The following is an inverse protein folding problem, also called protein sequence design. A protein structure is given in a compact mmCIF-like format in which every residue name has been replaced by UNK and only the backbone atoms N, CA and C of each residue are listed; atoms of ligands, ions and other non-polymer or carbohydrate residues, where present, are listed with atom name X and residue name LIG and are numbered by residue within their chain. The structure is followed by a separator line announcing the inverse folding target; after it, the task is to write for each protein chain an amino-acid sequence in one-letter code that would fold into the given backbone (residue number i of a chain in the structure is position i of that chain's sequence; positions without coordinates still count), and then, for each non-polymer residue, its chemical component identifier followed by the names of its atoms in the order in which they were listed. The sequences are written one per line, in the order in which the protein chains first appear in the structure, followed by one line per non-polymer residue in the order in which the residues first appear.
data_IF_084728381234
#
_entry.id   IF_084728381234
#
_cell.length_a   1.000
_cell.length_b   1.000
_cell.length_c   1.000
_cell.angle_alpha   90.00
_cell.angle_beta   90.00
_cell.angle_gamma   90.00
#
_symmetry.space_group_name_H-M   'P 1'
#
loop_
_entity.id
_entity.type
_entity.pdbx_description
1 polymer ?
#
# COMPACT_ATOMS: atom_id res chain seq x y z
N UNK A 1 5.20 -11.28 44.10
CA UNK A 1 4.40 -10.75 43.07
C UNK A 1 4.30 -9.61 41.81
N UNK A 2 5.67 -9.01 42.14
CA UNK A 2 6.17 -7.99 40.98
C UNK A 2 5.85 -8.58 39.35
N UNK A 3 6.91 -10.13 39.74
CA UNK A 3 7.28 -11.18 38.59
C UNK A 3 6.13 -11.35 38.07
N UNK A 4 4.97 -11.98 38.35
CA UNK A 4 4.01 -12.62 37.95
C UNK A 4 3.13 -11.46 37.06
N UNK A 5 3.10 -10.24 37.68
CA UNK A 5 2.45 -9.15 36.57
C UNK A 5 3.16 -8.24 35.67
N UNK A 6 4.78 -8.84 35.41
CA UNK A 6 5.96 -8.54 34.12
C UNK A 6 5.37 -9.56 32.97
N UNK A 7 5.48 -11.07 33.58
CA UNK A 7 5.10 -12.13 33.10
C UNK A 7 3.47 -11.97 32.00
N UNK A 8 2.95 -11.36 33.17
CA UNK A 8 0.92 -11.49 32.40
C UNK A 8 1.17 -10.41 31.32
N UNK A 9 1.81 -9.08 31.35
CA UNK A 9 2.42 -7.93 30.83
C UNK A 9 2.97 -8.65 28.71
N UNK A 10 3.99 -9.45 29.12
CA UNK A 10 4.46 -10.29 28.48
C UNK A 10 3.92 -11.25 27.75
N UNK A 11 3.07 -12.26 28.19
CA UNK A 11 1.93 -12.73 27.22
C UNK A 11 1.11 -11.87 26.91
N UNK A 12 0.35 -10.81 27.36
CA UNK A 12 -0.61 -10.51 26.45
C UNK A 12 -0.10 -9.52 25.50
N UNK A 13 1.18 -9.13 25.09
CA UNK A 13 1.81 -8.84 23.82
C UNK A 13 2.11 -9.43 22.79
N UNK A 14 1.87 -10.85 22.73
CA UNK A 14 2.24 -11.68 22.41
C UNK A 14 1.13 -12.50 21.56
N UNK A 15 -0.34 -12.08 21.62
CA UNK A 15 -1.47 -12.39 21.37
C UNK A 15 -2.11 -11.53 20.08
N UNK A 16 -1.54 -10.57 19.81
CA UNK A 16 -1.31 -9.64 18.25
C UNK A 16 -1.64 -10.38 17.38
N UNK A 17 -0.20 -10.14 17.24
CA UNK A 17 0.42 -11.07 15.71
C UNK A 17 -0.31 -12.44 15.69
N UNK A 18 -0.68 -13.24 16.35
CA UNK A 18 -1.33 -14.18 16.05
C UNK A 18 -2.41 -14.26 15.95
N UNK A 19 -3.07 -12.80 15.84
CA UNK A 19 -4.48 -13.23 15.90
C UNK A 19 -4.74 -12.57 13.90
N UNK A 20 -4.04 -11.74 13.67
CA UNK A 20 -3.98 -10.91 11.88
C UNK A 20 -3.77 -12.55 11.51
N UNK A 21 -2.51 -13.06 11.40
CA UNK A 21 -1.97 -14.20 10.86
C UNK A 21 -3.29 -15.40 10.40
N UNK A 22 -3.83 -15.44 12.07
CA UNK A 22 -5.39 -16.72 11.71
C UNK A 22 -6.22 -16.02 11.27
N UNK A 23 -6.77 -15.01 11.39
CA UNK A 23 -8.00 -14.54 10.59
C UNK A 23 -7.30 -14.38 9.30
N UNK A 24 -6.51 -14.04 8.68
CA UNK A 24 -6.38 -14.24 7.56
C UNK A 24 -5.63 -15.41 6.35
N UNK A 25 -4.90 -15.98 7.61
CA UNK A 25 -4.71 -17.94 6.91
C UNK A 25 -5.43 -18.63 5.99
N UNK A 26 -7.06 -18.62 6.52
CA UNK A 26 -7.49 -19.46 5.42
C UNK A 26 -7.55 -18.86 3.91
N UNK A 27 -7.71 -17.23 3.67
CA UNK A 27 -7.66 -16.51 2.53
C UNK A 27 -6.22 -17.14 1.97
N UNK A 28 -5.38 -16.58 2.62
CA UNK A 28 -4.08 -16.77 2.22
C UNK A 28 -3.51 -18.19 1.87
N UNK A 29 -4.27 -19.18 2.19
CA UNK A 29 -3.79 -20.71 1.88
C UNK A 29 -4.74 -20.60 0.77
N UNK A 30 -5.77 -20.83 0.77
CA UNK A 30 -6.85 -20.40 -1.05
C UNK A 30 -5.95 -19.84 -1.81
N UNK A 31 -5.40 -18.77 -1.42
CA UNK A 31 -5.00 -17.59 -2.78
C UNK A 31 -3.73 -18.54 -3.16
N UNK A 32 -2.92 -18.90 -2.84
CA UNK A 32 -1.45 -19.14 -2.40
C UNK A 32 -1.21 -20.89 -3.34
N UNK A 33 -2.63 -21.49 -3.37
CA UNK A 33 -3.35 -22.83 -3.93
C UNK A 33 -3.62 -22.25 -5.01
N UNK A 34 -4.18 -21.14 -5.72
CA UNK A 34 -4.33 -20.76 -6.72
C UNK A 34 -5.89 -21.20 -6.88
N UNK A 35 -6.52 -21.16 -5.80
CA UNK A 35 -8.16 -21.40 -5.44
C UNK A 35 -8.57 -20.58 -5.46
N UNK A 36 -9.12 -19.88 -6.46
CA UNK A 36 -9.27 -18.53 -6.87
C UNK A 36 -11.04 -18.33 -6.54
N UNK A 37 -12.04 -19.45 -6.78
CA UNK A 37 -13.26 -19.74 -6.31
C UNK A 37 -13.18 -19.28 -4.66
N UNK A 38 -12.29 -20.05 -3.95
CA UNK A 38 -12.07 -20.34 -2.47
C UNK A 38 -11.52 -19.31 -2.42
N UNK A 39 -10.80 -18.70 -2.49
CA UNK A 39 -10.27 -17.22 -2.26
C UNK A 39 -11.27 -15.83 -2.27
N UNK A 40 -11.76 -15.77 -2.89
CA UNK A 40 -12.99 -15.09 -3.81
C UNK A 40 -14.41 -15.24 -2.45
N UNK A 41 -14.59 -16.37 -2.23
CA UNK A 41 -15.82 -16.92 -0.94
C UNK A 41 -15.60 -16.33 0.02
N UNK A 42 -13.86 -16.79 0.14
CA UNK A 42 -13.76 -15.87 2.07
C UNK A 42 -13.15 -15.12 2.02
N UNK A 43 -12.99 -14.24 0.73
CA UNK A 43 -12.73 -12.48 1.10
C UNK A 43 -14.59 -11.98 0.99
N UNK A 44 -15.20 -12.12 0.25
CA UNK A 44 -16.71 -11.80 0.34
C UNK A 44 -17.04 -12.08 1.47
N UNK A 45 -17.01 -13.56 2.60
CA UNK A 45 -17.44 -13.56 3.67
C UNK A 45 -16.89 -12.48 4.66
N UNK A 46 -15.35 -12.20 4.81
CA UNK A 46 -14.79 -11.26 5.22
C UNK A 46 -14.96 -10.28 4.91
N UNK A 47 -15.47 -9.30 4.18
CA UNK A 47 -16.12 -7.97 3.51
C UNK A 47 -17.35 -7.54 4.46
N UNK A 48 -17.68 -8.78 4.37
CA UNK A 48 -19.48 -8.68 4.83
C UNK A 48 -19.10 -8.02 6.43
N UNK A 49 -18.29 -8.79 7.44
CA UNK A 49 -18.28 -8.65 8.56
C UNK A 49 -17.36 -7.37 8.89
N UNK A 50 -16.05 -7.04 7.47
CA UNK A 50 -15.13 -6.32 8.13
C UNK A 50 -15.11 -4.74 7.40
N UNK A 51 -15.88 -4.97 6.75
CA UNK A 51 -15.63 -3.53 5.58
C UNK A 51 -15.79 -2.58 6.46
N UNK A 52 -16.34 -2.25 7.19
CA UNK A 52 -16.52 -1.06 8.23
C UNK A 52 -15.59 -1.28 9.38
N UNK A 53 -14.49 -2.36 9.57
CA UNK A 53 -13.28 -2.43 10.43
C UNK A 53 -12.26 -1.43 10.58
N UNK A 54 -11.47 -1.80 11.20
CA UNK A 54 -9.82 -1.23 10.96
C UNK A 54 -8.99 -1.68 9.69
N UNK A 55 -9.68 -3.01 9.51
CA UNK A 55 -9.30 -3.79 8.35
C UNK A 55 -9.91 -3.59 7.39
N UNK A 56 -10.60 -2.72 7.07
CA UNK A 56 -12.05 -2.81 6.14
C UNK A 56 -11.35 -2.47 4.46
N UNK A 57 -10.00 -1.54 4.74
CA UNK A 57 -9.48 -1.30 3.76
C UNK A 57 -8.61 -2.56 2.86
N UNK A 58 -7.73 -3.54 3.55
CA UNK A 58 -7.04 -4.75 3.25
C UNK A 58 -8.10 -5.75 2.90
N UNK A 59 -9.32 -6.14 3.55
CA UNK A 59 -10.09 -6.95 2.90
C UNK A 59 -11.18 -6.74 1.75
N UNK A 60 -11.03 -4.99 1.75
CA UNK A 60 -11.80 -4.65 0.01
C UNK A 60 -10.45 -4.58 -1.02
N UNK A 61 -9.56 -4.61 -0.55
CA UNK A 61 -8.27 -4.63 -1.83
C UNK A 61 -8.28 -5.86 -1.78
N UNK A 62 -8.24 -7.45 -0.94
CA UNK A 62 -8.32 -8.79 -1.50
C UNK A 62 -9.35 -9.36 -2.21
N UNK A 63 -10.88 -8.36 -1.40
CA UNK A 63 -11.90 -8.63 -2.36
C UNK A 63 -11.21 -8.73 -3.50
N UNK A 64 -11.23 -7.02 -3.80
CA UNK A 64 -10.77 -6.87 -5.33
C UNK A 64 -9.95 -7.85 -6.37
N UNK A 65 -9.09 -8.36 -5.82
CA UNK A 65 -8.02 -9.09 -6.25
C UNK A 65 -8.49 -10.74 -6.34
N UNK A 66 -9.44 -11.20 -5.27
CA UNK A 66 -9.98 -12.55 -5.65
C UNK A 66 -10.66 -12.43 -6.71
N UNK A 67 -12.20 -11.83 -6.53
CA UNK A 67 -13.02 -11.59 -7.65
C UNK A 67 -12.27 -11.49 -9.00
N UNK A 68 -11.43 -10.60 -9.18
CA UNK A 68 -10.59 -10.46 -10.66
C UNK A 68 -9.94 -11.71 -10.93
N UNK A 69 -9.06 -12.18 -10.05
CA UNK A 69 -8.49 -14.15 -10.27
C UNK A 69 -9.75 -14.90 -10.12
N UNK A 70 -10.99 -15.16 -10.33
CA UNK A 70 -11.89 -15.57 -10.17
C UNK A 70 -12.94 -15.23 -11.49
N UNK A 71 -12.85 -14.78 -12.19
CA UNK A 71 -13.06 -13.92 -13.47
C UNK A 71 -14.37 -13.01 -13.11
N UNK A 72 -14.44 -12.49 -11.91
CA UNK A 72 -16.03 -11.68 -11.63
C UNK A 72 -15.49 -10.71 -11.61
N UNK A 73 -15.23 -9.61 -12.87
CA UNK A 73 -14.65 -8.49 -13.33
C UNK A 73 -15.47 -7.24 -13.15
N UNK A 74 -16.80 -7.08 -12.48
CA UNK A 74 -17.99 -6.36 -12.12
C UNK A 74 -17.91 -6.07 -10.83
N UNK A 75 -17.76 -7.03 -10.08
CA UNK A 75 -17.66 -7.20 -8.76
C UNK A 75 -16.42 -6.91 -8.23
N UNK A 76 -14.96 -6.93 -8.56
CA UNK A 76 -13.93 -7.01 -8.65
C UNK A 76 -13.95 -5.36 -8.67
N UNK A 77 -14.35 -4.80 -10.13
CA UNK A 77 -14.41 -2.86 -10.15
C UNK A 77 -15.05 -2.84 -8.85
N UNK A 78 -16.22 -2.92 -8.20
CA UNK A 78 -16.74 -2.30 -7.77
C UNK A 78 -16.59 -2.81 -5.97
N UNK A 79 -15.58 -4.02 -5.40
CA UNK A 79 -14.66 -3.72 -4.48
C UNK A 79 -13.60 -3.23 -4.64
N UNK A 80 -12.55 -2.81 -5.33
CA UNK A 80 -11.21 -1.46 -5.60
C UNK A 80 -12.09 -0.08 -5.86
N UNK A 81 -13.73 0.15 -6.08
CA UNK A 81 -14.15 1.79 -5.38
C UNK A 81 -14.32 1.69 -4.00
N UNK A 82 -15.13 0.54 -3.73
CA UNK A 82 -15.06 0.64 -2.34
C UNK A 82 -14.22 1.29 -1.30
N UNK A 83 -12.69 0.18 -2.14
CA UNK A 83 -11.32 0.45 -1.17
C UNK A 83 -10.77 1.83 -1.65
N UNK A 84 -10.75 2.24 -2.42
CA UNK A 84 -10.73 3.69 -3.22
C UNK A 84 -11.56 4.75 -2.21
N UNK A 85 -12.93 4.82 -2.15
CA UNK A 85 -13.64 5.46 -1.39
C UNK A 85 -13.13 5.67 -0.43
N UNK A 86 -12.70 4.10 0.87
CA UNK A 86 -12.59 4.90 2.11
C UNK A 86 -11.17 5.35 2.41
N UNK A 87 -10.15 4.50 1.51
CA UNK A 87 -8.37 5.36 1.35
C UNK A 87 -8.94 7.01 1.63
N UNK A 88 -9.45 7.60 0.23
CA UNK A 88 -9.82 8.91 0.37
C UNK A 88 -10.68 9.73 1.46
N UNK A 89 -11.43 8.67 2.37
CA UNK A 89 -12.16 9.15 3.48
C UNK A 89 -10.83 9.52 4.56
N UNK A 90 -9.84 8.36 4.68
CA UNK A 90 -9.34 8.49 5.49
C UNK A 90 -8.47 9.62 5.24
N UNK A 91 -7.53 9.44 3.88
CA UNK A 91 -7.22 10.61 3.68
C UNK A 91 -7.42 12.58 3.70
N UNK A 92 -8.85 12.61 3.78
CA UNK A 92 -9.37 13.82 4.19
C UNK A 92 -9.54 14.10 5.46
N UNK A 93 -9.46 13.21 6.49
CA UNK A 93 -9.55 12.93 8.02
C UNK A 93 -8.07 13.45 8.43
N UNK A 94 -7.03 12.65 7.83
CA UNK A 94 -5.51 13.21 7.95
C UNK A 94 -5.19 14.52 7.97
N UNK A 95 -5.78 15.49 6.57
CA UNK A 95 -5.52 16.85 6.16
C UNK A 95 -6.70 17.47 7.05
N UNK A 96 -7.59 16.95 8.27
CA UNK A 96 -8.04 17.77 9.27
C UNK A 96 -7.31 17.65 10.35
N UNK A 97 -6.45 16.36 11.02
CA UNK A 97 -5.70 16.06 11.97
C UNK A 97 -4.66 16.84 11.77
N UNK A 98 -3.77 17.15 10.83
CA UNK A 98 -2.53 18.34 10.62
C UNK A 98 -2.71 19.57 10.67
N UNK A 99 -4.33 20.06 10.19
CA UNK A 99 -4.53 21.44 10.51
C UNK A 99 -4.85 21.58 12.06
N UNK A 100 -5.37 20.98 12.33
CA UNK A 100 -6.37 21.08 14.06
C UNK A 100 -4.74 20.26 14.62
N UNK A 101 -3.70 21.01 15.04
CA UNK A 101 -2.76 20.44 16.19
C UNK A 101 -3.33 20.06 17.36
N UNK A 102 -3.74 18.91 17.68
CA UNK A 102 -4.20 18.97 19.24
C UNK A 102 -3.91 16.84 19.66
N UNK A 103 -3.48 16.85 20.55
CA UNK A 103 -3.33 15.21 21.06
C UNK A 103 -3.05 14.01 20.57
N UNK A 104 -2.23 13.90 20.96
CA UNK A 104 -1.77 12.06 20.65
C UNK A 104 -1.50 11.23 21.99
N UNK A 105 -2.07 11.20 22.93
CA UNK A 105 -1.73 10.51 24.11
C UNK A 105 -2.96 9.90 24.35
N UNK A 106 -2.88 8.19 24.40
CA UNK A 106 -3.90 7.33 24.38
C UNK A 106 -4.78 6.78 23.51
N UNK A 107 -3.69 6.41 22.31
CA UNK A 107 -4.41 5.50 21.15
C UNK A 107 -4.13 4.16 20.95
N UNK A 108 -4.97 3.51 21.22
CA UNK A 108 -4.40 2.16 21.21
C UNK A 108 -4.29 1.89 19.96
N UNK A 109 -2.98 1.05 19.36
CA UNK A 109 -2.41 1.05 18.07
C UNK A 109 -3.08 -0.01 17.20
N UNK A 110 -3.77 -1.05 18.07
CA UNK A 110 -4.47 -2.46 17.36
C UNK A 110 -5.86 -1.35 16.95
N UNK A 111 -6.39 -0.15 17.25
CA UNK A 111 -7.69 0.44 16.83
C UNK A 111 -7.26 1.49 15.81
N UNK A 112 -6.32 1.43 14.92
CA UNK A 112 -6.24 2.54 14.22
C UNK A 112 -6.11 1.60 12.94
N UNK A 113 -7.25 2.53 11.94
CA UNK A 113 -7.74 1.89 10.97
C UNK A 113 -6.26 1.87 10.19
N UNK A 114 -5.90 0.91 8.58
CA UNK A 114 -5.21 0.88 8.22
C UNK A 114 -5.70 1.94 6.91
N UNK A 115 -5.14 2.59 6.53
CA UNK A 115 -5.71 3.87 5.66
C UNK A 115 -4.97 3.37 4.09
N UNK A 116 -4.47 2.50 3.64
CA UNK A 116 -4.22 2.21 2.44
C UNK A 116 -2.85 2.93 2.16
N UNK A 117 -1.77 2.70 2.06
CA UNK A 117 -0.18 2.80 1.74
C UNK A 117 -0.13 3.49 0.04
N UNK A 118 0.47 4.09 -0.38
CA UNK A 118 1.16 4.48 -1.48
C UNK A 118 0.84 3.54 -2.53
N UNK A 119 1.65 2.05 -2.44
CA UNK A 119 1.83 1.10 -3.23
C UNK A 119 0.67 0.30 -3.49
N UNK A 120 -0.36 0.63 -2.17
CA UNK A 120 -2.08 -0.12 -2.13
C UNK A 120 -2.53 0.78 -3.40
N UNK A 121 -2.52 1.87 -3.40
CA UNK A 121 -3.26 2.87 -4.40
C UNK A 121 -2.97 2.94 -5.84
N UNK A 122 -1.23 2.39 -6.14
CA UNK A 122 -0.94 2.12 -7.56
C UNK A 122 -1.52 0.62 -7.93
N UNK A 123 -1.38 -0.60 -6.88
CA UNK A 123 -1.78 -1.63 -7.32
C UNK A 123 -3.41 -1.69 -7.46
N UNK A 124 -4.21 -0.99 -6.84
CA UNK A 124 -5.76 -0.67 -6.76
C UNK A 124 -5.94 -0.49 -8.66
N UNK A 125 -5.28 0.84 -8.72
CA UNK A 125 -5.90 1.43 -10.31
C UNK A 125 -5.27 0.95 -10.95
N UNK A 126 -3.79 0.07 -10.96
CA UNK A 126 -3.70 -0.74 -11.74
C UNK A 126 -4.43 -2.13 -12.16
N UNK A 127 -4.84 -2.83 -10.67
CA UNK A 127 -5.79 -3.84 -10.90
C UNK A 127 -7.67 -2.99 -11.95
N UNK A 128 -7.83 -1.88 -11.38
CA UNK A 128 -9.21 -1.51 -11.94
C UNK A 128 -9.08 -1.49 -13.97
N UNK A 129 -7.16 -0.86 -13.84
CA UNK A 129 -7.20 -0.89 -14.98
C UNK A 129 -7.65 -2.01 -16.20
N UNK A 130 -6.54 -3.39 -15.59
CA UNK A 130 -6.71 -4.47 -15.69
C UNK A 130 -8.22 -4.69 -15.87
N UNK A 131 -9.37 -4.73 -14.92
CA UNK A 131 -10.79 -4.85 -14.81
C UNK A 131 -11.11 -4.34 -16.11
N UNK A 132 -11.12 -3.45 -16.67
CA UNK A 132 -11.54 -2.28 -17.41
C UNK A 132 -11.20 -2.80 -18.74
N UNK A 133 -9.67 -2.80 -19.15
CA UNK A 133 -9.16 -3.50 -20.48
C UNK A 133 -9.85 -4.97 -20.30
N UNK A 134 -9.78 -5.87 -19.87
CA UNK A 134 -10.90 -6.95 -19.52
C UNK A 134 -12.35 -6.74 -20.29
N UNK A 135 -12.71 -5.80 -20.01
CA UNK A 135 -14.00 -5.63 -20.35
C UNK A 135 -14.22 -5.11 -21.77
N UNK A 136 -13.35 -4.57 -22.51
CA UNK A 136 -13.15 -3.48 -23.38
C UNK A 136 -12.96 -1.99 -23.23
N UNK A 137 -13.22 -1.63 -22.09
CA UNK A 137 -13.34 -0.28 -21.47
C UNK A 137 -12.12 0.39 -21.56
N UNK A 138 -11.90 0.65 -22.46
CA UNK A 138 -10.01 1.13 -23.12
C UNK A 138 -10.04 2.28 -22.39
N UNK A 139 -10.72 3.68 -22.33
CA UNK A 139 -10.39 4.75 -22.08
C UNK A 139 -10.76 4.67 -20.21
N UNK A 140 -11.80 4.22 -20.09
CA UNK A 140 -11.68 3.83 -18.18
C UNK A 140 -10.35 3.27 -17.62
N UNK A 141 -9.38 2.04 -18.53
CA UNK A 141 -8.03 1.46 -18.37
C UNK A 141 -7.27 2.41 -18.42
N UNK A 142 -7.24 3.60 -19.21
CA UNK A 142 -6.77 4.73 -19.86
C UNK A 142 -6.34 6.03 -18.40
N UNK A 143 -7.73 6.07 -17.87
CA UNK A 143 -7.97 6.69 -16.69
C UNK A 143 -6.98 6.14 -15.32
N UNK A 144 -7.34 4.84 -15.09
CA UNK A 144 -6.98 4.01 -13.81
C UNK A 144 -5.58 4.19 -14.34
N UNK A 145 -4.51 3.69 -15.05
CA UNK A 145 -3.37 3.84 -15.62
C UNK A 145 -2.93 5.20 -15.48
N UNK A 146 -3.15 6.29 -15.45
CA UNK A 146 -3.20 7.62 -14.89
C UNK A 146 -2.98 7.74 -13.71
N UNK A 147 -3.83 7.53 -13.13
CA UNK A 147 -4.25 7.53 -11.00
C UNK A 147 -3.08 6.93 -10.80
N UNK A 148 -3.31 5.63 -11.56
CA UNK A 148 -1.52 4.38 -10.72
C UNK A 148 0.05 5.35 -11.07
N UNK A 149 0.02 6.13 -12.02
CA UNK A 149 1.16 6.32 -12.23
C UNK A 149 1.46 8.45 -11.47
N UNK A 150 -0.13 8.88 -11.21
CA UNK A 150 -0.12 9.77 -10.34
C UNK A 150 -0.01 9.74 -8.89
N UNK A 151 -0.23 8.55 -7.99
CA UNK A 151 0.00 8.27 -6.84
C UNK A 151 1.53 7.60 -6.56
N UNK A 152 2.54 7.22 -7.90
CA UNK A 152 3.84 7.29 -7.84
C UNK A 152 4.12 8.05 -7.16
N UNK A 153 4.19 9.35 -8.33
CA UNK A 153 4.71 10.47 -8.12
C UNK A 153 4.35 11.34 -7.02
N UNK A 154 3.17 11.10 -6.22
CA UNK A 154 2.71 11.58 -4.84
C UNK A 154 3.15 10.87 -4.13
N UNK A 155 3.44 9.36 -4.02
CA UNK A 155 4.68 9.40 -2.59
C UNK A 155 5.70 9.17 -3.07
N UNK A 156 6.63 9.57 -3.79
CA UNK A 156 8.02 10.18 -3.86
C UNK A 156 7.50 11.35 -3.17
N UNK A 157 6.65 12.57 -3.33
CA UNK A 157 6.67 14.03 -2.99
C UNK A 157 6.42 13.43 -1.15
N UNK A 158 5.57 13.05 -0.35
CA UNK A 158 4.85 12.05 0.32
C UNK A 158 5.84 11.43 0.93
N UNK A 159 7.18 10.48 0.25
CA UNK A 159 8.03 9.90 1.37
C UNK A 159 9.27 11.28 1.35
N UNK A 160 9.69 11.98 0.57
CA UNK A 160 10.68 13.29 0.18
C UNK A 160 10.08 14.44 1.61
N UNK A 161 8.76 14.44 1.98
CA UNK A 161 8.30 15.11 2.76
C UNK A 161 8.74 14.78 4.29
N UNK A 162 8.68 13.21 4.43
CA UNK A 162 8.42 12.36 5.76
C UNK A 162 9.85 12.66 6.15
N UNK A 163 11.10 12.24 4.83
CA UNK A 163 12.35 12.48 5.28
C UNK A 163 12.74 13.57 5.55
N UNK A 164 12.39 14.80 5.48
CA UNK A 164 13.03 16.23 5.69
C UNK A 164 12.32 16.73 6.74
N UNK A 165 10.84 15.93 7.13
CA UNK A 165 9.95 16.37 8.42
C UNK A 165 10.95 15.60 9.40
N UNK A 166 11.09 14.39 9.10
CA UNK A 166 11.51 13.22 10.38
C UNK A 166 13.30 14.55 10.63
N UNK A 167 14.23 14.79 9.42
CA UNK A 167 15.22 15.29 9.88
C UNK A 167 15.05 17.08 10.29
N UNK A 168 14.11 17.15 10.36
CA UNK A 168 14.06 18.59 11.73
C UNK A 168 13.08 18.09 12.29
N UNK A 169 12.43 17.67 12.95
CA UNK A 169 12.18 16.72 14.36
C UNK A 169 13.00 16.00 15.12
N UNK A 170 14.45 15.96 14.39
CA UNK A 170 15.22 15.10 15.34
C UNK A 170 16.23 16.00 15.78
N UNK A 171 15.91 17.47 15.62
CA UNK A 171 16.42 18.66 16.31
C UNK A 171 18.03 18.25 16.61
N UNK A 172 18.75 18.49 18.53
CA UNK A 172 20.08 18.69 18.93
C UNK A 172 20.26 17.01 18.61
N UNK A 173 19.10 15.81 18.74
CA UNK A 173 20.01 14.75 18.30
C UNK A 173 20.35 14.74 16.92
N UNK A 174 20.17 15.43 15.85
CA UNK A 174 20.59 15.90 14.56
C UNK A 174 22.28 15.30 14.47
N UNK A 175 22.89 16.36 15.41
CA UNK A 175 24.43 16.21 15.12
C UNK A 175 24.60 15.09 15.36
N UNK A 176 24.66 14.36 16.34
CA UNK A 176 24.73 13.24 16.98
C UNK A 176 23.87 11.73 16.50
N UNK A 177 23.27 11.77 15.67
CA UNK A 177 22.81 11.36 14.65
C UNK A 177 23.66 11.18 13.48
N UNK A 178 24.13 12.21 12.65
CA UNK A 178 25.11 12.69 12.05
C UNK A 178 26.40 12.82 12.12
N UNK A 179 26.91 12.74 13.13
CA UNK A 179 28.69 12.25 13.57
C UNK A 179 28.54 10.83 13.91
N UNK A 180 27.00 9.98 14.21
CA UNK A 180 27.31 8.74 14.57
C UNK A 180 27.27 7.86 13.02
N UNK A 181 26.42 8.19 12.03
CA UNK A 181 25.99 7.81 11.28
C UNK A 181 27.62 8.38 9.84
N UNK A 182 28.33 8.97 9.86
CA UNK A 182 29.02 9.65 9.20
C UNK A 182 30.73 8.63 10.00
N UNK A 183 30.45 8.22 11.46
CA UNK A 183 31.89 7.38 11.92
C UNK A 183 31.77 6.15 10.87
N UNK A 184 33.13 5.96 10.61
CA UNK A 184 33.49 4.80 10.01
C UNK A 184 33.09 3.56 10.00
N UNK A 185 32.81 3.07 11.50
CA UNK A 185 32.24 1.70 12.20
C UNK A 185 31.04 1.79 11.75
N UNK A 186 30.21 3.14 12.02
CA UNK A 186 28.98 3.03 11.47
C UNK A 186 28.52 2.87 10.00
N UNK A 187 29.31 3.74 9.29
CA UNK A 187 29.07 3.77 7.90
C UNK A 187 29.11 2.36 7.40
N UNK A 188 30.40 1.74 8.03
CA UNK A 188 30.59 0.04 7.02
C UNK A 188 29.30 -0.57 7.51
N UNK A 189 29.38 -0.75 8.53
CA UNK A 189 27.50 -1.44 9.16
C UNK A 189 26.16 -0.99 8.44
N UNK A 190 26.41 0.19 8.04
CA UNK A 190 25.07 0.88 7.48
C UNK A 190 25.02 0.23 5.83
N UNK A 191 26.33 0.56 5.27
CA UNK A 191 26.49 0.18 4.12
C UNK A 191 26.13 -1.54 3.66
N UNK A 192 26.76 -2.56 4.94
CA UNK A 192 26.69 -3.82 4.72
C UNK A 192 25.30 -4.30 4.78
N UNK A 193 24.38 -3.47 6.12
CA UNK A 193 22.97 -3.58 5.63
C UNK A 193 22.18 -2.73 5.06
N UNK A 194 22.34 -1.93 3.89
CA UNK A 194 21.95 -1.53 2.96
C UNK A 194 21.66 -2.40 1.98
N UNK A 195 20.57 -3.16 1.38
CA UNK A 195 20.66 -4.08 0.24
C UNK A 195 21.28 -2.86 -1.00
N UNK A 196 21.71 -3.90 -2.05
CA UNK A 196 22.33 -2.95 -3.03
C UNK A 196 21.35 -3.23 -3.66
N UNK A 197 20.24 -2.07 -4.06
CA UNK A 197 19.43 -2.29 -4.71
C UNK A 197 19.90 -1.27 -5.94
N UNK A 198 20.54 -2.03 -6.63
CA UNK A 198 21.27 -2.11 -8.33
C UNK A 198 20.15 -2.22 -8.94
N UNK A 199 19.00 -1.97 -8.86
CA UNK A 199 17.89 -1.86 -9.99
C UNK A 199 18.07 -0.39 -10.49
N UNK A 200 17.98 -0.61 -11.69
CA UNK A 200 17.97 0.71 -12.85
C UNK A 200 16.39 1.14 -12.87
N UNK A 201 15.45 0.71 -11.80
CA UNK A 201 14.33 1.06 -11.67
C UNK A 201 14.15 2.67 -11.19
N UNK A 202 13.42 3.74 -11.19
CA UNK A 202 12.90 5.24 -10.50
C UNK A 202 12.66 4.37 -9.28
N UNK A 203 12.87 5.76 -8.48
CA UNK A 203 12.74 5.81 -6.73
C UNK A 203 10.75 5.55 -6.49
N UNK A 204 10.08 4.58 -5.87
CA UNK A 204 8.85 4.34 -5.43
C UNK A 204 8.32 4.16 -7.12
N UNK A 205 8.61 2.78 -8.35
CA UNK A 205 7.95 2.59 -9.27
C UNK A 205 7.77 1.09 -9.09
N UNK A 206 6.75 0.76 -9.79
CA UNK A 206 5.81 -0.51 -9.60
C UNK A 206 6.36 -0.86 -11.25
N UNK A 207 7.22 -1.74 -11.78
CA UNK A 207 7.89 -1.80 -13.13
C UNK A 207 6.78 -2.46 -13.94
N UNK A 208 5.51 -3.60 -13.38
CA UNK A 208 4.10 -3.86 -14.18
C UNK A 208 3.63 -2.86 -14.59
N UNK A 209 3.15 -1.58 -13.53
CA UNK A 209 2.28 -0.56 -13.78
C UNK A 209 2.88 0.01 -14.85
N UNK A 210 4.16 0.53 -14.89
CA UNK A 210 4.91 1.40 -15.98
C UNK A 210 4.58 0.71 -17.09
N UNK A 211 4.84 -0.56 -17.36
CA UNK A 211 5.05 -1.43 -18.47
C UNK A 211 3.51 -1.49 -18.96
N UNK A 212 2.54 -1.30 -18.20
CA UNK A 212 1.49 -1.58 -18.46
C UNK A 212 0.59 -0.40 -19.20
N UNK A 213 0.79 0.86 -18.60
CA UNK A 213 0.82 1.84 -18.65
C UNK A 213 1.16 2.34 -20.44
N UNK A 214 2.86 2.01 -20.73
CA UNK A 214 3.45 2.51 -21.66
C UNK A 214 2.63 1.41 -23.15
N UNK A 215 2.44 0.15 -22.51
CA UNK A 215 1.57 -0.79 -23.33
C UNK A 215 0.26 0.06 -23.91
N UNK A 216 -0.54 0.28 -22.75
CA UNK A 216 -1.76 1.13 -23.31
C UNK A 216 -1.81 2.33 -24.33
N UNK A 217 -0.70 3.21 -23.78
CA UNK A 217 -0.61 4.22 -24.13
C UNK A 217 0.26 4.20 -26.07
N UNK A 218 0.71 3.30 -26.61
CA UNK A 218 1.37 3.00 -27.46
C UNK A 218 0.15 1.93 -28.20
N UNK A 219 -1.00 1.14 -27.57
CA UNK A 219 -1.92 0.24 -28.45
C UNK A 219 -3.18 0.75 -28.42
N UNK A 220 -3.32 1.89 -27.83
CA UNK A 220 -4.95 2.48 -27.46
C UNK A 220 -4.93 4.18 -27.66
N UNK A 221 -3.74 4.61 -27.65
CA UNK A 221 -3.92 5.86 -27.52
C UNK A 221 -3.37 6.57 -28.97
N UNK A 222 -4.15 7.26 -29.54
CA UNK A 222 -3.36 8.10 -31.05
C UNK A 222 -2.72 9.00 -29.94
N UNK A 223 -1.59 9.05 -31.18
CA UNK A 223 0.02 9.93 -30.90
C UNK A 223 0.49 10.52 -29.23
N UNK A 224 0.53 9.28 -28.12
CA UNK A 224 1.05 9.32 -26.72
C UNK A 224 2.70 8.43 -27.08
N UNK A 225 2.47 8.58 -28.11
CA UNK A 225 4.27 7.23 -28.27
C UNK A 225 5.16 8.16 -27.28
N UNK A 226 5.24 9.47 -26.88
CA UNK A 226 6.59 9.78 -26.44
C UNK A 226 5.97 9.75 -24.69
N UNK A 227 4.82 9.40 -24.69
CA UNK A 227 4.25 9.57 -23.38
C UNK A 227 4.18 7.89 -22.58
N UNK A 228 4.42 6.84 -23.62
CA UNK A 228 4.81 5.52 -23.63
C UNK A 228 6.68 5.71 -23.24
N UNK A 229 7.22 6.07 -24.12
CA UNK A 229 8.23 6.51 -23.83
C UNK A 229 9.07 6.89 -22.03
N UNK A 230 8.12 7.57 -22.05
CA UNK A 230 8.11 8.37 -20.68
C UNK A 230 7.82 7.35 -19.32
N UNK A 231 7.11 6.15 -19.95
CA UNK A 231 6.80 5.62 -18.77
C UNK A 231 7.81 4.52 -18.45
N UNK A 232 8.44 4.02 -19.87
CA UNK A 232 9.38 2.94 -20.03
C UNK A 232 10.91 3.52 -19.56
N UNK A 233 11.03 4.68 -19.27
CA UNK A 233 12.23 5.19 -18.61
C UNK A 233 11.72 4.70 -17.52
N UNK A 234 10.73 4.87 -17.07
CA UNK A 234 11.05 4.86 -15.37
C UNK A 234 11.40 3.22 -14.77
N UNK A 235 11.38 2.16 -15.90
CA UNK A 235 12.02 0.71 -15.60
C UNK A 235 13.40 0.57 -16.68
#
# INVERSE_FOLDING_TARGET
MRWIFHLGIALLLMTGCASYERQTAAFRGAWNAGNVQKASELANMQVYDKSDSHDGVIWLLEQGAALRANNQIKESIYAFERAEKRMRHYESQAKIRVSKEATALAVNLESVPYEGRGYDRVMLNTYQALNYLHLGQRDAAMVELRQASDEQDAELIRNARRITSARKSAGRYRSNILRTQNSAGTRNQLDSLQPSLNMDYGAFVNPFTDFLHALCLWSLADDQSENAIVSLRRI
#
